data_IF_185923719121
#
_entry.id   IF_185923719121
#
_cell.length_a   1.000
_cell.length_b   1.000
_cell.length_c   1.000
_cell.angle_alpha   90.00
_cell.angle_beta   90.00
_cell.angle_gamma   90.00
#
_symmetry.space_group_name_H-M   'P 1'
#
loop_
_entity.id
_entity.type
_entity.pdbx_description
1 polymer ?
#
# COMPACT_ATOMS: atom_id res chain seq x y z
N UNK A 1 -34.59 15.95 -21.64
CA UNK A 1 -34.39 15.04 -20.59
C UNK A 1 -32.92 14.41 -20.87
N UNK A 2 -32.29 14.37 -22.88
CA UNK A 2 -30.96 13.73 -22.63
C UNK A 2 -30.13 14.85 -22.07
N UNK A 3 -29.82 16.01 -22.66
CA UNK A 3 -29.18 17.04 -22.22
C UNK A 3 -28.88 17.20 -20.81
N UNK A 4 -29.86 17.11 -19.94
CA UNK A 4 -29.94 17.12 -18.33
C UNK A 4 -28.98 16.29 -17.78
N UNK A 5 -29.17 14.47 -18.55
CA UNK A 5 -28.82 13.46 -18.15
C UNK A 5 -27.24 13.44 -18.47
N UNK A 6 -26.66 14.59 -19.28
CA UNK A 6 -25.46 14.61 -20.16
C UNK A 6 -24.62 15.31 -19.09
N UNK A 7 -25.03 16.89 -18.65
CA UNK A 7 -24.57 17.57 -17.93
C UNK A 7 -24.81 17.07 -16.30
N UNK A 8 -25.23 15.96 -15.57
CA UNK A 8 -25.39 15.68 -14.38
C UNK A 8 -24.17 14.05 -14.43
N UNK A 9 -24.32 13.66 -15.28
CA UNK A 9 -22.90 12.67 -15.83
C UNK A 9 -21.27 14.04 -16.06
N UNK A 10 -21.38 14.77 -16.24
CA UNK A 10 -20.13 15.64 -16.18
C UNK A 10 -19.33 16.17 -15.16
N UNK A 11 -20.83 16.69 -13.87
CA UNK A 11 -20.80 16.92 -12.24
C UNK A 11 -20.14 15.74 -11.65
N UNK A 12 -20.18 14.88 -11.85
CA UNK A 12 -20.20 13.39 -11.06
C UNK A 12 -18.63 13.33 -10.93
N UNK A 13 -17.96 12.99 -12.83
CA UNK A 13 -16.86 12.98 -12.69
C UNK A 13 -15.91 14.13 -12.62
N UNK A 14 -16.18 15.04 -12.59
CA UNK A 14 -15.43 16.19 -11.89
C UNK A 14 -14.04 16.11 -10.20
N UNK A 15 -13.83 14.78 -9.76
CA UNK A 15 -13.35 14.83 -8.75
C UNK A 15 -12.22 14.34 -8.94
N UNK A 16 -11.35 15.24 -8.58
CA UNK A 16 -9.97 14.88 -8.71
C UNK A 16 -9.44 14.44 -7.08
N UNK A 17 -9.30 12.83 -6.96
CA UNK A 17 -8.79 12.74 -6.04
C UNK A 17 -7.19 13.59 -5.46
N UNK A 18 -7.17 14.17 -4.71
CA UNK A 18 -5.54 14.35 -4.20
C UNK A 18 -4.38 13.25 -4.27
N UNK A 19 -3.82 13.49 -4.32
CA UNK A 19 -2.50 12.38 -4.98
C UNK A 19 -2.38 11.79 -3.26
N UNK A 20 -1.95 10.49 -2.92
CA UNK A 20 -1.83 10.14 -1.60
C UNK A 20 -0.46 11.07 -0.90
N UNK A 21 -0.82 11.13 0.24
CA UNK A 21 0.39 11.69 0.79
C UNK A 21 1.23 10.57 1.70
N UNK A 22 2.48 10.23 1.56
CA UNK A 22 3.31 9.33 2.30
C UNK A 22 3.92 9.55 3.13
N UNK A 23 4.37 9.17 4.10
CA UNK A 23 5.18 9.17 5.57
C UNK A 23 6.29 8.23 5.60
N UNK A 24 7.49 8.31 5.36
CA UNK A 24 8.44 7.37 5.42
C UNK A 24 8.50 6.89 7.01
N UNK A 25 8.76 5.24 7.32
CA UNK A 25 8.80 4.64 8.74
C UNK A 25 10.06 3.87 8.70
N UNK A 26 11.09 3.97 9.22
CA UNK A 26 11.92 2.99 9.51
C UNK A 26 11.51 1.65 10.25
N UNK A 27 11.50 0.96 9.59
CA UNK A 27 11.18 -0.80 10.43
C UNK A 27 12.46 -1.49 10.99
N UNK A 28 13.41 -1.66 10.32
CA UNK A 28 14.48 -1.85 10.65
C UNK A 28 15.96 -1.30 10.02
N UNK A 29 16.93 -0.61 10.91
CA UNK A 29 18.07 -0.22 10.29
C UNK A 29 19.04 -1.05 10.32
N UNK A 30 19.59 -2.08 10.56
CA UNK A 30 20.06 -3.66 10.29
C UNK A 30 20.43 -4.21 9.59
N UNK A 31 19.31 -4.52 8.07
CA UNK A 31 19.51 -5.17 7.05
C UNK A 31 20.94 -4.84 5.82
N UNK A 32 21.19 -6.13 5.65
CA UNK A 32 22.55 -6.08 5.31
C UNK A 32 22.28 -5.87 3.70
N UNK A 33 21.70 -6.69 2.81
CA UNK A 33 21.29 -6.83 1.75
C UNK A 33 19.58 -6.76 1.17
N UNK A 34 18.90 -7.08 2.02
CA UNK A 34 17.59 -7.32 1.51
C UNK A 34 17.25 -7.97 -0.39
N UNK A 35 16.91 -9.20 0.03
CA UNK A 35 16.93 -9.67 -1.50
C UNK A 35 15.59 -10.39 -2.21
N UNK A 36 14.44 -10.44 -1.16
CA UNK A 36 13.08 -10.33 -1.16
C UNK A 36 12.43 -9.88 -0.05
N UNK A 37 11.20 -9.39 -0.42
CA UNK A 37 10.02 -8.92 0.80
C UNK A 37 8.46 -9.50 -0.16
N UNK A 38 7.85 -10.01 1.18
CA UNK A 38 6.68 -10.26 0.84
C UNK A 38 5.67 -9.91 2.20
N UNK A 39 4.43 -9.74 1.72
CA UNK A 39 3.00 -8.94 2.72
C UNK A 39 1.78 -9.78 2.41
N UNK A 40 1.88 -10.65 3.97
CA UNK A 40 0.70 -11.74 4.04
C UNK A 40 0.35 -11.72 5.56
N UNK A 41 -0.61 -12.54 6.14
CA UNK A 41 -0.86 -12.49 7.69
C UNK A 41 -0.32 -13.87 7.59
N UNK A 42 0.90 -13.81 8.21
CA UNK A 42 1.22 -15.16 8.62
C UNK A 42 0.92 -16.19 10.39
N UNK A 43 0.59 -15.46 11.11
CA UNK A 43 0.05 -15.68 12.51
C UNK A 43 -1.15 -15.89 12.49
N UNK A 44 -2.05 -15.38 11.89
CA UNK A 44 -3.37 -15.55 11.68
C UNK A 44 -4.13 -14.31 12.20
N UNK A 45 -3.98 -13.15 13.03
CA UNK A 45 -4.57 -12.41 13.46
C UNK A 45 -5.14 -11.39 12.89
N UNK A 46 -5.27 -11.98 11.71
CA UNK A 46 -5.51 -10.75 10.47
C UNK A 46 -4.75 -9.56 10.25
N UNK A 47 -3.68 -9.34 10.56
CA UNK A 47 -3.32 -8.05 10.28
C UNK A 47 -2.29 -8.14 9.15
N UNK A 48 -1.59 -6.95 8.23
CA UNK A 48 -0.47 -7.74 7.77
C UNK A 48 1.19 -7.79 7.95
N UNK A 49 1.46 -8.83 7.86
CA UNK A 49 2.39 -8.38 8.58
C UNK A 49 3.87 -8.65 7.06
N UNK A 50 5.05 -8.19 7.34
CA UNK A 50 6.22 -8.13 6.84
C UNK A 50 7.65 -9.08 6.84
N UNK A 51 7.27 -9.98 5.73
CA UNK A 51 8.80 -10.78 6.11
C UNK A 51 9.92 -10.60 4.66
N UNK A 52 10.74 -10.40 5.18
CA UNK A 52 11.93 -10.08 4.59
C UNK A 52 13.42 -10.79 4.30
N UNK A 53 13.49 -11.54 3.58
CA UNK A 53 14.84 -12.54 3.39
C UNK A 53 15.99 -11.30 3.11
N UNK A 54 17.29 -11.18 4.16
CA UNK A 54 18.20 -10.82 4.42
C UNK A 54 19.43 -11.68 4.13
N UNK A 55 20.49 -11.12 3.79
CA UNK A 55 21.79 -12.07 3.73
C UNK A 55 21.49 -13.17 4.72
N UNK A 56 21.31 -13.34 5.80
CA UNK A 56 21.78 -14.38 6.84
C UNK A 56 20.50 -15.09 7.16
N UNK A 57 19.36 -14.25 7.13
CA UNK A 57 18.08 -14.93 8.10
C UNK A 57 16.84 -14.29 7.40
N UNK A 58 16.13 -14.62 8.00
CA UNK A 58 14.54 -14.24 7.49
C UNK A 58 13.37 -13.56 8.68
N UNK A 59 13.66 -12.26 8.38
CA UNK A 59 12.74 -12.01 9.44
C UNK A 59 11.33 -11.14 9.15
N UNK A 60 10.64 -10.93 10.23
CA UNK A 60 9.35 -10.75 10.64
C UNK A 60 8.91 -9.68 11.24
N UNK A 61 8.00 -9.08 10.97
CA UNK A 61 7.53 -7.75 11.66
C UNK A 61 6.01 -7.63 11.32
#
# INVERSE_FOLDING_TARGET
>A
MIALFFTLFILFNAISYPDPSFKTQLIDANIDIGYGLAIGDVDGDNKPDILLADKKEFVWY
#
